data_IF_340111714044
#
_entry.id   IF_340111714044
#
_cell.length_a   1.000
_cell.length_b   1.000
_cell.length_c   1.000
_cell.angle_alpha   90.00
_cell.angle_beta   90.00
_cell.angle_gamma   90.00
#
_symmetry.space_group_name_H-M   'P 1'
#
loop_
_entity.id
_entity.type
_entity.pdbx_description
1 polymer ?
#
# COMPACT_ATOMS: atom_id res chain seq x y z
N UNK A 1 -71.41 31.65 1.20
CA UNK A 1 -71.90 29.97 1.05
C UNK A 1 -71.03 30.41 -0.72
N UNK A 2 -70.16 28.68 -0.72
CA UNK A 2 -69.93 28.19 -2.23
C UNK A 2 -71.35 27.88 -2.86
N UNK A 3 -71.26 28.51 -4.21
CA UNK A 3 -72.56 27.84 -4.55
C UNK A 3 -71.97 26.42 -5.77
N UNK A 4 -73.22 25.49 -5.78
CA UNK A 4 -73.57 24.33 -6.02
C UNK A 4 -72.39 24.11 -7.80
N UNK A 5 -72.35 25.27 -8.53
CA UNK A 5 -71.03 25.27 -9.33
C UNK A 5 -69.78 25.30 -8.90
N UNK A 6 -69.26 25.43 -7.80
CA UNK A 6 -67.51 25.86 -7.55
C UNK A 6 -67.16 24.20 -7.01
N UNK A 7 -68.64 23.32 -7.03
CA UNK A 7 -67.68 21.89 -6.70
C UNK A 7 -67.99 20.97 -8.09
N UNK A 8 -68.39 21.53 -9.16
CA UNK A 8 -67.45 20.58 -10.56
C UNK A 8 -66.48 21.06 -11.17
N UNK A 9 -65.82 19.47 -11.01
CA UNK A 9 -64.08 19.27 -12.07
C UNK A 9 -63.94 20.36 -12.45
N UNK A 10 -62.94 21.16 -12.24
CA UNK A 10 -62.85 21.86 -13.36
C UNK A 10 -62.92 21.82 -14.66
N UNK A 11 -63.55 22.57 -15.53
CA UNK A 11 -64.54 22.90 -16.91
C UNK A 11 -63.23 22.44 -17.52
N UNK A 12 -62.74 22.31 -18.60
CA UNK A 12 -62.14 22.01 -19.79
C UNK A 12 -60.94 23.12 -19.97
N UNK A 13 -60.93 24.27 -19.33
CA UNK A 13 -60.11 26.03 -19.50
C UNK A 13 -59.11 25.18 -17.96
N UNK A 14 -59.51 24.78 -16.81
CA UNK A 14 -58.57 24.53 -15.75
C UNK A 14 -58.24 23.45 -16.19
N UNK A 15 -58.38 22.45 -16.62
CA UNK A 15 -56.89 21.36 -17.44
C UNK A 15 -56.44 21.85 -18.31
N UNK A 16 -57.00 22.68 -19.36
CA UNK A 16 -55.82 23.12 -19.95
C UNK A 16 -54.75 24.12 -19.79
N UNK A 17 -55.06 25.00 -18.06
CA UNK A 17 -54.15 25.74 -17.46
C UNK A 17 -53.53 24.94 -16.62
N UNK A 18 -53.88 23.64 -16.32
CA UNK A 18 -52.94 22.38 -15.29
C UNK A 18 -51.76 21.88 -16.15
N UNK A 19 -52.61 21.74 -17.55
CA UNK A 19 -51.51 21.78 -18.63
C UNK A 19 -50.35 22.02 -18.64
N UNK A 20 -50.74 23.21 -19.12
CA UNK A 20 -49.50 23.79 -19.72
C UNK A 20 -48.70 24.46 -18.21
N UNK A 21 -48.85 24.53 -17.07
CA UNK A 21 -47.97 24.28 -15.87
C UNK A 21 -47.74 23.47 -15.52
N UNK A 22 -47.96 21.84 -15.24
CA UNK A 22 -47.38 20.51 -15.63
C UNK A 22 -46.14 21.02 -17.00
N UNK A 23 -46.69 21.51 -18.09
CA UNK A 23 -45.32 21.82 -19.08
C UNK A 23 -44.71 22.86 -18.72
N UNK A 24 -44.68 23.89 -17.88
CA UNK A 24 -43.61 24.79 -17.39
C UNK A 24 -42.93 24.19 -16.15
N UNK A 25 -43.28 23.80 -15.14
CA UNK A 25 -42.87 22.64 -14.41
C UNK A 25 -41.75 22.06 -15.13
N UNK A 26 -42.33 20.78 -15.83
CA UNK A 26 -41.85 19.78 -16.79
C UNK A 26 -40.17 20.21 -17.30
N UNK A 27 -40.47 21.58 -17.95
CA UNK A 27 -39.41 22.35 -18.68
C UNK A 27 -38.32 22.71 -17.89
N UNK A 28 -38.54 23.56 -16.80
CA UNK A 28 -38.25 23.58 -15.40
C UNK A 28 -37.18 22.37 -14.77
N UNK A 29 -37.92 21.58 -14.55
CA UNK A 29 -36.86 20.30 -14.10
C UNK A 29 -36.10 19.75 -15.36
N UNK A 30 -36.67 20.02 -16.51
CA UNK A 30 -35.91 18.99 -17.48
C UNK A 30 -34.11 20.37 -17.73
N UNK A 31 -34.24 21.17 -17.28
CA UNK A 31 -33.46 22.32 -17.25
C UNK A 31 -32.65 22.56 -16.08
N UNK A 32 -33.28 22.26 -15.06
CA UNK A 32 -32.31 21.73 -14.00
C UNK A 32 -31.71 21.04 -13.66
N UNK A 33 -31.82 19.44 -14.31
CA UNK A 33 -31.36 18.27 -14.77
C UNK A 33 -30.38 18.45 -15.54
N UNK A 34 -29.58 19.57 -15.86
CA UNK A 34 -28.80 20.17 -16.56
C UNK A 34 -27.48 21.16 -15.59
N UNK A 35 -26.84 20.74 -14.58
CA UNK A 35 -25.88 21.57 -13.90
C UNK A 35 -24.90 21.71 -14.19
N UNK A 36 -24.70 22.96 -15.31
CA UNK A 36 -24.11 23.57 -16.42
C UNK A 36 -23.00 24.27 -15.52
N UNK A 37 -23.65 24.79 -14.09
CA UNK A 37 -22.69 25.79 -13.11
C UNK A 37 -23.58 25.76 -11.67
N UNK A 38 -22.83 24.69 -10.73
CA UNK A 38 -23.56 24.87 -9.31
C UNK A 38 -22.16 25.50 -8.40
N UNK A 39 -22.65 25.65 -7.44
CA UNK A 39 -21.88 25.78 -5.95
C UNK A 39 -22.55 25.16 -5.72
N UNK A 40 -21.73 23.80 -4.50
CA UNK A 40 -22.18 23.19 -3.63
C UNK A 40 -22.28 24.06 -1.91
N UNK A 41 -23.78 24.02 -1.80
CA UNK A 41 -23.28 25.05 -0.31
C UNK A 41 -23.74 23.68 0.90
N UNK A 42 -23.68 24.37 1.90
CA UNK A 42 -22.97 23.16 3.24
C UNK A 42 -23.74 22.19 3.43
N UNK A 43 -25.03 21.87 2.57
CA UNK A 43 -25.39 20.20 2.81
C UNK A 43 -24.56 19.55 1.64
N UNK A 44 -23.96 19.56 1.27
CA UNK A 44 -22.88 18.62 0.14
C UNK A 44 -23.83 18.31 -1.04
N UNK A 45 -22.78 17.43 -1.52
CA UNK A 45 -23.31 16.32 -2.97
C UNK A 45 -23.07 15.19 -2.13
N UNK A 46 -24.10 14.31 -2.66
CA UNK A 46 -24.20 13.08 -1.95
C UNK A 46 -24.37 11.91 -3.04
N UNK A 47 -23.17 11.09 -3.42
CA UNK A 47 -23.72 9.83 -4.73
C UNK A 47 -24.06 9.04 -3.96
N UNK A 48 -25.09 8.29 -4.37
CA UNK A 48 -25.51 7.37 -3.74
C UNK A 48 -26.24 6.28 -4.81
N UNK A 49 -26.25 4.94 -4.65
CA UNK A 49 -26.80 3.69 -5.43
C UNK A 49 -25.78 3.55 -7.03
N UNK A 50 -24.87 3.55 -6.27
CA UNK A 50 -23.21 3.25 -7.13
C UNK A 50 -22.81 4.40 -8.33
N UNK A 51 -23.70 5.45 -7.98
CA UNK A 51 -23.40 6.60 -9.41
C UNK A 51 -21.64 6.97 -8.98
N UNK A 52 -21.11 7.61 -9.78
CA UNK A 52 -20.01 8.73 -9.92
C UNK A 52 -20.21 9.58 -10.27
N UNK A 53 -18.62 10.60 -9.68
CA UNK A 53 -18.04 11.62 -10.19
C UNK A 53 -16.58 11.17 -10.99
N UNK A 54 -16.83 12.24 -12.11
CA UNK A 54 -16.43 12.06 -13.38
C UNK A 54 -15.75 13.50 -14.27
N UNK A 55 -14.64 13.40 -14.54
CA UNK A 55 -13.75 14.61 -15.30
C UNK A 55 -13.27 13.66 -16.35
N UNK A 56 -13.66 14.36 -17.31
CA UNK A 56 -13.09 14.34 -19.16
C UNK A 56 -12.37 15.63 -19.45
N UNK A 57 -11.24 14.91 -20.30
CA UNK A 57 -10.77 16.52 -20.87
C UNK A 57 -11.84 16.69 -21.98
N UNK A 58 -11.59 17.88 -22.77
CA UNK A 58 -12.17 17.79 -23.99
C UNK A 58 -11.51 17.07 -25.37
N UNK A 59 -10.54 15.89 -25.12
CA UNK A 59 -10.41 15.01 -25.94
C UNK A 59 -10.60 13.51 -25.35
N UNK A 60 -11.74 13.31 -24.23
CA UNK A 60 -12.65 12.48 -23.94
C UNK A 60 -11.79 11.42 -23.02
N UNK A 61 -10.76 11.85 -22.50
CA UNK A 61 -9.65 11.67 -21.50
C UNK A 61 -10.04 11.43 -20.50
N UNK A 62 -10.59 10.50 -19.55
CA UNK A 62 -10.93 10.54 -17.72
C UNK A 62 -9.62 10.99 -17.28
N UNK A 63 -9.82 11.86 -16.20
CA UNK A 63 -8.61 12.16 -15.19
C UNK A 63 -9.30 11.93 -13.99
N UNK A 64 -10.44 12.09 -13.70
CA UNK A 64 -10.84 11.88 -12.33
C UNK A 64 -11.90 10.84 -12.33
N UNK A 65 -11.62 9.73 -11.36
CA UNK A 65 -12.67 8.85 -11.58
C UNK A 65 -13.22 8.72 -9.78
N UNK A 66 -14.48 9.03 -9.33
CA UNK A 66 -14.77 8.88 -7.98
C UNK A 66 -15.96 7.97 -7.82
N UNK A 67 -15.88 6.50 -7.57
CA UNK A 67 -17.60 5.59 -7.46
C UNK A 67 -16.94 4.57 -7.91
N UNK A 68 -18.26 3.26 -8.40
CA UNK A 68 -18.50 2.55 -9.14
C UNK A 68 -17.79 2.30 -10.47
N UNK A 69 -16.42 1.24 -10.51
CA UNK A 69 -15.62 0.47 -11.37
C UNK A 69 -16.87 -0.22 -12.04
N UNK A 70 -17.17 0.16 -13.41
CA UNK A 70 -17.73 -0.32 -14.26
C UNK A 70 -16.98 -1.88 -15.15
N UNK A 71 -15.70 -2.07 -15.01
CA UNK A 71 -15.09 -2.79 -15.41
C UNK A 71 -14.77 -3.82 -14.65
N UNK A 72 -15.61 -5.20 -15.08
CA UNK A 72 -15.24 -6.14 -14.58
C UNK A 72 -14.50 -6.76 -13.92
N UNK A 73 -13.05 -6.34 -14.70
CA UNK A 73 -11.82 -7.00 -14.11
C UNK A 73 -11.64 -6.43 -12.53
N UNK A 74 -11.90 -5.43 -12.40
CA UNK A 74 -12.35 -4.97 -10.98
C UNK A 74 -13.26 -5.45 -9.49
N UNK A 75 -14.39 -6.24 -10.64
CA UNK A 75 -15.18 -6.76 -9.52
C UNK A 75 -14.52 -7.54 -8.06
N UNK A 76 -15.01 -7.44 -7.29
CA UNK A 76 -14.97 -8.24 -5.72
C UNK A 76 -15.02 -9.74 -6.67
N UNK A 77 -14.73 -10.89 -5.72
CA UNK A 77 -14.35 -12.12 -6.08
C UNK A 77 -15.70 -12.69 -6.13
N UNK A 78 -16.76 -12.33 -5.61
CA UNK A 78 -18.28 -12.65 -5.40
C UNK A 78 -18.82 -11.80 -6.85
N UNK A 79 -17.92 -10.82 -7.58
CA UNK A 79 -18.16 -10.54 -8.90
C UNK A 79 -19.22 -8.76 -8.70
N UNK A 80 -19.32 -8.80 -7.26
CA UNK A 80 -19.88 -7.30 -7.34
C UNK A 80 -18.99 -5.89 -7.65
N UNK A 81 -19.23 -4.98 -8.07
CA UNK A 81 -18.87 -4.21 -8.76
C UNK A 81 -18.05 -2.98 -7.49
N UNK A 82 -16.83 -2.85 -7.69
CA UNK A 82 -15.76 -1.90 -6.81
C UNK A 82 -15.81 -0.61 -6.50
N UNK A 83 -15.96 0.16 -5.35
CA UNK A 83 -15.96 1.80 -5.51
C UNK A 83 -14.50 2.10 -5.71
N UNK A 84 -13.93 3.00 -6.39
CA UNK A 84 -12.80 3.65 -6.67
C UNK A 84 -12.35 4.97 -6.59
N UNK A 85 -11.28 5.21 -6.06
CA UNK A 85 -10.67 6.63 -6.76
C UNK A 85 -9.56 6.60 -7.62
N UNK A 86 -9.66 7.53 -9.04
CA UNK A 86 -8.80 7.23 -9.77
C UNK A 86 -8.35 8.59 -10.69
N UNK A 87 -7.00 8.90 -10.27
CA UNK A 87 -6.23 10.00 -10.50
C UNK A 87 -5.65 9.67 -11.71
N UNK A 88 -5.85 10.54 -12.92
CA UNK A 88 -5.05 9.91 -14.33
C UNK A 88 -4.10 11.48 -14.95
N UNK A 89 -3.31 11.58 -15.75
CA UNK A 89 -2.95 12.56 -16.45
C UNK A 89 -3.65 12.33 -17.54
N UNK A 90 -3.13 13.93 -18.51
CA UNK A 90 -3.57 13.98 -19.37
C UNK A 90 -3.52 13.20 -20.37
N UNK A 91 -2.38 12.40 -20.49
CA UNK A 91 -2.08 11.03 -21.31
C UNK A 91 -3.38 9.98 -20.97
N UNK A 92 -3.86 10.35 -19.87
CA UNK A 92 -4.81 8.69 -19.81
C UNK A 92 -4.03 8.28 -18.66
N UNK A 93 -2.79 7.79 -18.15
CA UNK A 93 -2.00 7.05 -17.76
C UNK A 93 -2.45 7.33 -16.14
N UNK A 94 -2.28 6.23 -15.12
CA UNK A 94 -2.97 6.32 -13.90
C UNK A 94 -1.76 7.26 -13.42
N UNK A 95 -2.13 7.91 -12.28
CA UNK A 95 -1.20 8.93 -11.72
C UNK A 95 -1.13 8.40 -10.07
N UNK A 96 -2.68 8.34 -9.94
CA UNK A 96 -3.29 8.07 -8.64
C UNK A 96 -4.55 7.19 -8.05
N UNK A 97 -4.14 6.09 -7.57
CA UNK A 97 -5.62 4.97 -7.36
C UNK A 97 -5.85 4.59 -6.36
N UNK A 98 -7.02 4.28 -5.82
CA UNK A 98 -7.29 3.81 -4.81
C UNK A 98 -8.46 2.26 -5.37
N UNK A 99 -8.12 1.07 -5.20
CA UNK A 99 -8.90 0.42 -5.94
C UNK A 99 -7.98 -1.35 -5.17
N UNK A 100 -8.93 -2.74 -5.30
CA UNK A 100 -8.39 -3.57 -5.41
C UNK A 100 -8.31 -4.19 -6.53
N UNK A 101 -7.60 -5.73 -6.89
CA UNK A 101 -7.06 -5.83 -7.79
C UNK A 101 -7.41 -7.87 -7.64
N UNK A 102 -8.50 -8.25 -7.97
CA UNK A 102 -8.95 -9.20 -6.90
C UNK A 102 -8.26 -10.40 -7.76
N UNK A 103 -8.20 -10.28 -9.27
CA UNK A 103 -7.42 -11.05 -9.86
C UNK A 103 -5.89 -11.28 -9.86
N UNK A 104 -5.71 -10.99 -8.99
CA UNK A 104 -3.99 -10.42 -7.92
C UNK A 104 -4.35 -11.48 -6.93
N UNK A 105 -5.39 -12.15 -6.20
CA UNK A 105 -5.79 -12.38 -5.19
C UNK A 105 -6.10 -11.61 -3.71
N UNK A 106 -5.99 -10.28 -3.99
CA UNK A 106 -6.43 -9.84 -2.87
C UNK A 106 -7.91 -8.55 -2.93
N UNK A 107 -8.80 -8.58 -2.43
CA UNK A 107 -10.15 -7.87 -2.02
C UNK A 107 -9.96 -6.37 -1.36
N UNK A 108 -8.60 -5.90 -0.83
CA UNK A 108 -8.18 -4.86 0.06
C UNK A 108 -7.82 -4.16 -0.90
N UNK A 109 -8.59 -2.81 -0.73
CA UNK A 109 -8.22 -1.62 -1.59
C UNK A 109 -7.33 -1.35 -0.83
N UNK A 110 -5.90 -0.67 -2.15
CA UNK A 110 -4.72 0.49 -1.37
C UNK A 110 -4.91 1.34 -2.05
N UNK A 111 -4.62 2.55 -1.57
CA UNK A 111 -3.68 3.85 -1.99
C UNK A 111 -2.66 3.39 -2.93
N UNK A 112 -2.26 4.03 -4.20
CA UNK A 112 -1.54 3.71 -4.48
C UNK A 112 -0.80 5.50 -5.72
N UNK A 113 0.18 5.48 -5.88
CA UNK A 113 1.01 6.46 -6.81
C UNK A 113 1.76 5.68 -7.56
N UNK A 114 1.84 6.00 -9.10
CA UNK A 114 1.99 5.48 -10.00
C UNK A 114 3.06 6.37 -10.55
N UNK A 115 3.97 5.97 -11.15
CA UNK A 115 4.93 6.87 -12.31
C UNK A 115 4.34 7.23 -13.52
N UNK A 116 5.08 7.43 -14.46
CA UNK A 116 4.21 7.69 -16.03
C UNK A 116 4.51 6.26 -16.89
N UNK A 117 5.36 5.26 -16.43
CA UNK A 117 5.09 4.02 -16.94
C UNK A 117 4.52 2.98 -16.38
N UNK A 118 4.02 3.16 -15.39
CA UNK A 118 2.40 2.59 -15.02
C UNK A 118 3.45 1.98 -13.56
N UNK A 119 4.36 1.78 -12.85
CA UNK A 119 4.83 1.46 -11.96
C UNK A 119 4.28 2.23 -10.32
N UNK A 120 4.39 1.25 -9.42
CA UNK A 120 3.92 1.41 -8.29
C UNK A 120 5.30 2.27 -7.54
N UNK A 121 5.26 3.52 -7.45
CA UNK A 121 6.67 4.35 -6.26
C UNK A 121 5.58 4.72 -5.06
N UNK A 122 4.81 4.75 -4.34
CA UNK A 122 4.03 4.25 -3.35
C UNK A 122 2.61 3.76 -3.67
N UNK A 123 3.14 2.50 -2.28
CA UNK A 123 1.85 1.98 -1.90
C UNK A 123 1.22 1.88 -0.32
N UNK A 124 0.28 2.02 0.14
CA UNK A 124 -0.29 1.22 1.23
C UNK A 124 -0.24 -0.35 0.86
N UNK A 125 0.15 -1.34 2.24
CA UNK A 125 0.48 -2.74 2.36
C UNK A 125 -1.35 -2.64 2.69
N UNK A 126 -1.68 -3.28 1.97
CA UNK A 126 -3.37 -3.95 1.60
C UNK A 126 -3.74 -5.38 2.57
N UNK A 127 -2.33 -6.30 2.46
CA UNK A 127 -1.92 -7.21 2.99
C UNK A 127 -2.07 -7.44 4.47
N UNK A 128 -1.04 -6.43 5.10
CA UNK A 128 -0.96 -5.93 6.51
C UNK A 128 -2.14 -5.20 7.20
N UNK A 129 -2.29 -4.01 6.42
CA UNK A 129 -3.07 -3.17 6.61
C UNK A 129 -2.26 -2.45 7.17
N UNK A 130 -1.30 -2.25 7.26
CA UNK A 130 0.02 -1.64 8.07
C UNK A 130 0.77 -1.04 7.44
N UNK A 131 1.42 0.40 7.13
CA UNK A 131 2.55 0.90 6.40
C UNK A 131 2.80 1.09 5.01
N UNK A 132 3.49 1.03 4.73
CA UNK A 132 3.59 1.27 2.95
C UNK A 132 3.99 0.09 2.31
N UNK A 133 3.71 -0.68 1.20
CA UNK A 133 4.35 -1.89 0.63
C UNK A 133 5.37 -1.22 -0.20
N UNK A 134 5.30 0.14 -0.62
CA UNK A 134 6.42 0.87 -1.31
C UNK A 134 6.66 2.18 -0.67
N UNK A 135 7.64 2.83 -1.01
CA UNK A 135 9.24 2.14 -1.18
C UNK A 135 9.28 1.41 0.17
N UNK A 136 10.58 0.98 -0.23
CA UNK A 136 11.41 -0.35 0.88
C UNK A 136 12.25 1.04 1.66
N UNK A 137 12.21 0.67 3.84
CA UNK A 137 12.64 1.22 4.28
C UNK A 137 14.05 1.32 4.04
N UNK A 138 15.06 1.57 4.30
CA UNK A 138 16.58 1.24 4.88
C UNK A 138 16.36 1.38 6.21
N UNK A 139 17.16 0.16 6.68
CA UNK A 139 17.35 -0.03 8.26
C UNK A 139 19.03 0.08 8.25
N UNK A 140 19.09 0.91 8.72
CA UNK A 140 20.55 1.79 9.61
C UNK A 140 21.19 0.36 10.62
N UNK A 141 22.05 -0.53 10.22
CA UNK A 141 23.45 -1.18 10.83
C UNK A 141 24.50 -0.53 10.83
N UNK A 142 25.30 -0.77 12.15
CA UNK A 142 26.56 -0.67 12.28
C UNK A 142 27.66 -1.99 12.92
N UNK A 143 28.69 -1.83 12.74
CA UNK A 143 29.19 -2.91 12.84
C UNK A 143 29.35 -2.91 14.40
N UNK A 144 29.03 -4.45 15.28
CA UNK A 144 29.35 -4.36 16.35
C UNK A 144 30.71 -4.22 17.19
N UNK A 145 30.67 -3.66 18.55
CA UNK A 145 32.11 -3.64 18.64
C UNK A 145 32.86 -4.56 19.61
N UNK A 146 33.26 -5.67 19.04
CA UNK A 146 34.27 -7.16 19.47
C UNK A 146 35.34 -6.80 20.60
N UNK A 147 35.43 -5.48 21.33
CA UNK A 147 36.33 -5.31 22.12
C UNK A 147 38.05 -4.86 21.79
N UNK A 148 37.97 -4.98 20.12
CA UNK A 148 39.48 -4.83 19.56
C UNK A 148 39.47 -3.66 18.76
N UNK A 149 40.29 -3.56 18.40
CA UNK A 149 40.60 -2.32 17.30
C UNK A 149 40.46 -2.81 15.69
N UNK A 150 40.42 -4.19 15.63
CA UNK A 150 39.69 -4.98 14.32
C UNK A 150 38.35 -3.96 14.06
N UNK A 151 38.47 -3.64 13.07
CA UNK A 151 37.17 -2.93 12.51
C UNK A 151 36.03 -3.74 11.56
N UNK A 152 36.63 -5.05 11.25
CA UNK A 152 36.00 -5.62 10.83
C UNK A 152 35.55 -6.86 11.34
N UNK A 153 33.79 -6.82 11.46
CA UNK A 153 33.04 -8.07 12.33
C UNK A 153 33.52 -9.43 12.13
N UNK A 154 34.30 -10.05 12.64
CA UNK A 154 34.00 -11.42 13.15
C UNK A 154 33.88 -12.18 13.85
N UNK A 155 33.53 -13.53 13.69
CA UNK A 155 33.47 -14.75 14.64
C UNK A 155 34.83 -15.64 14.64
N UNK A 156 34.98 -15.66 15.56
CA UNK A 156 36.31 -16.89 15.98
C UNK A 156 36.09 -18.10 16.78
N UNK A 157 35.39 -17.74 17.76
CA UNK A 157 35.07 -18.77 18.84
C UNK A 157 33.79 -19.18 18.31
N UNK A 158 33.44 -20.41 19.12
CA UNK A 158 31.94 -21.24 19.35
C UNK A 158 31.12 -20.74 19.88
N UNK A 159 31.12 -19.64 20.56
CA UNK A 159 29.93 -18.68 21.42
C UNK A 159 29.56 -17.63 20.38
N UNK A 160 28.46 -17.91 20.54
CA UNK A 160 27.65 -16.60 19.32
C UNK A 160 28.25 -15.08 19.92
N UNK A 161 29.07 -14.29 18.94
CA UNK A 161 29.01 -12.83 19.13
C UNK A 161 28.20 -12.36 18.14
N UNK A 162 27.83 -10.53 18.11
CA UNK A 162 27.28 -9.85 17.36
C UNK A 162 28.13 -9.11 16.30
N UNK A 163 27.87 -9.51 15.25
CA UNK A 163 28.54 -8.73 13.87
C UNK A 163 28.12 -7.49 13.48
N UNK A 164 27.02 -7.56 13.65
CA UNK A 164 26.05 -5.47 13.22
C UNK A 164 24.79 -5.56 14.18
N UNK A 165 24.73 -4.94 14.18
CA UNK A 165 23.76 -4.12 15.28
C UNK A 165 23.29 -3.12 14.52
N UNK A 166 21.64 -2.67 14.75
CA UNK A 166 20.77 -1.76 14.67
C UNK A 166 19.55 -1.33 15.29
N UNK A 167 18.95 -0.11 15.48
CA UNK A 167 17.70 -0.06 16.05
C UNK A 167 16.81 0.80 15.01
N UNK A 168 15.80 0.77 14.91
CA UNK A 168 15.03 1.36 13.91
C UNK A 168 13.28 1.59 14.66
N UNK A 169 12.14 2.26 14.00
CA UNK A 169 11.25 2.36 14.57
C UNK A 169 10.54 1.07 13.37
N UNK A 170 9.24 0.44 13.83
CA UNK A 170 8.89 -0.26 13.06
C UNK A 170 7.90 0.41 12.01
N UNK A 171 7.74 0.43 10.84
CA UNK A 171 6.95 1.12 10.04
C UNK A 171 6.10 0.10 8.83
N UNK A 172 7.53 -0.53 8.01
CA UNK A 172 6.92 -1.46 7.25
C UNK A 172 6.46 -2.86 8.20
N UNK A 173 5.67 -3.96 7.71
CA UNK A 173 5.19 -5.29 8.23
C UNK A 173 6.77 -6.28 8.21
N UNK A 174 7.32 -6.53 7.31
CA UNK A 174 8.48 -7.56 7.23
C UNK A 174 10.23 -6.55 7.33
N UNK A 175 10.67 -7.42 7.75
CA UNK A 175 12.18 -7.41 7.24
C UNK A 175 13.14 -8.12 6.67
N UNK A 176 13.69 -7.16 5.76
CA UNK A 176 14.66 -8.34 4.93
C UNK A 176 16.42 -7.90 4.96
N UNK A 177 17.49 -8.88 5.32
CA UNK A 177 19.12 -8.44 5.44
C UNK A 177 19.65 -9.09 4.55
N UNK A 178 20.13 -8.54 3.46
CA UNK A 178 21.41 -8.78 2.55
C UNK A 178 22.86 -8.74 3.55
N UNK A 179 23.75 -9.99 2.81
CA UNK A 179 25.12 -9.53 3.11
C UNK A 179 25.93 -10.85 3.26
N UNK A 180 26.95 -10.50 2.65
CA UNK A 180 28.24 -11.62 2.24
C UNK A 180 28.99 -12.02 3.60
N UNK A 181 28.70 -13.28 3.39
CA UNK A 181 29.89 -14.20 4.47
C UNK A 181 30.73 -15.28 4.02
N UNK A 182 31.67 -15.74 5.16
CA UNK A 182 32.52 -16.72 4.48
C UNK A 182 33.46 -17.13 5.81
N UNK A 183 33.95 -18.17 5.84
CA UNK A 183 35.02 -18.76 6.40
C UNK A 183 36.33 -18.01 6.05
N UNK A 184 37.26 -17.75 6.65
CA UNK A 184 38.74 -17.56 6.19
C UNK A 184 39.43 -18.57 6.31
N UNK A 185 39.80 -19.96 6.74
CA UNK A 185 40.15 -20.68 6.53
C UNK A 185 39.36 -22.09 6.12
N UNK A 186 39.84 -22.98 5.49
CA UNK A 186 39.06 -24.19 4.49
C UNK A 186 38.93 -25.66 5.78
N UNK A 187 38.09 -25.82 5.42
CA UNK A 187 37.43 -26.75 6.25
C UNK A 187 36.66 -26.34 7.20
N UNK A 188 36.62 -25.58 7.77
CA UNK A 188 35.72 -24.73 8.67
C UNK A 188 34.48 -24.52 8.59
N UNK A 189 33.28 -24.13 9.23
CA UNK A 189 31.90 -23.69 9.40
C UNK A 189 31.57 -22.87 10.03
N UNK A 190 30.92 -21.97 9.95
CA UNK A 190 30.13 -21.06 11.20
C UNK A 190 28.31 -21.13 10.36
N UNK A 191 27.77 -20.48 11.24
CA UNK A 191 26.65 -19.95 11.28
C UNK A 191 26.49 -18.22 11.41
N UNK A 192 25.24 -17.26 10.32
CA UNK A 192 25.30 -16.62 10.61
C UNK A 192 23.76 -16.54 11.47
N UNK A 193 23.28 -15.56 12.13
CA UNK A 193 21.98 -15.76 12.48
C UNK A 193 21.36 -13.76 12.87
N UNK A 194 19.97 -13.91 12.25
CA UNK A 194 19.57 -12.42 12.50
C UNK A 194 18.77 -12.63 13.35
N UNK A 195 18.49 -11.96 14.66
CA UNK A 195 17.99 -11.78 15.75
C UNK A 195 17.10 -10.14 15.47
N UNK A 196 15.75 -10.03 16.13
CA UNK A 196 14.84 -9.27 15.96
C UNK A 196 14.29 -9.14 17.59
N UNK A 197 14.86 -8.35 18.06
CA UNK A 197 14.38 -8.03 19.89
C UNK A 197 14.58 -8.87 20.57
N UNK A 198 15.96 -9.65 19.98
CA UNK A 198 16.73 -10.95 21.12
C UNK A 198 16.23 -12.10 20.68
N UNK A 199 15.19 -12.12 20.01
CA UNK A 199 15.14 -13.74 19.39
C UNK A 199 15.86 -13.54 17.95
N UNK A 200 16.26 -15.14 17.68
CA UNK A 200 16.94 -15.40 16.23
C UNK A 200 15.53 -16.13 15.49
N UNK A 201 15.54 -15.02 13.92
CA UNK A 201 14.31 -15.33 13.06
C UNK A 201 14.71 -15.61 11.66
N UNK A 202 16.17 -15.79 11.75
CA UNK A 202 16.90 -16.66 10.47
C UNK A 202 18.05 -16.89 10.57
N UNK A 203 18.89 -18.06 10.09
CA UNK A 203 19.80 -18.37 10.26
C UNK A 203 20.42 -18.72 8.70
N UNK A 204 21.74 -19.06 8.68
CA UNK A 204 22.56 -19.05 7.68
C UNK A 204 23.64 -19.89 7.80
N UNK A 205 23.95 -20.95 7.10
CA UNK A 205 25.09 -21.82 7.19
C UNK A 205 26.05 -21.40 6.48
N UNK A 206 27.51 -21.00 6.77
CA UNK A 206 28.43 -20.47 6.03
C UNK A 206 30.05 -21.56 5.95
N UNK A 207 30.63 -21.64 4.85
CA UNK A 207 31.43 -22.57 4.53
C UNK A 207 32.55 -21.61 4.20
N UNK A 208 33.79 -21.96 4.15
CA UNK A 208 35.04 -21.79 2.91
C UNK A 208 34.13 -21.04 1.77
N UNK A 209 33.94 -20.61 1.45
CA UNK A 209 33.61 -20.19 0.59
C UNK A 209 32.73 -18.49 0.54
N UNK A 210 33.15 -17.79 -0.18
CA UNK A 210 32.24 -15.86 -0.22
C UNK A 210 30.50 -16.76 -0.92
N UNK A 211 30.09 -16.34 -0.50
CA UNK A 211 28.34 -16.58 -0.32
C UNK A 211 27.66 -15.44 0.22
N UNK A 212 26.36 -14.87 -0.64
CA UNK A 212 25.38 -14.22 -0.21
C UNK A 212 23.91 -15.12 0.03
N UNK A 213 23.90 -14.10 1.60
CA UNK A 213 22.55 -14.94 1.96
C UNK A 213 21.66 -13.76 2.33
N UNK A 214 20.58 -13.62 1.65
CA UNK A 214 19.45 -13.03 2.36
C UNK A 214 18.49 -13.89 3.33
N UNK A 215 18.28 -12.78 4.50
CA UNK A 215 17.61 -13.27 5.45
C UNK A 215 16.31 -12.45 6.02
N UNK A 216 15.18 -13.34 5.62
CA UNK A 216 14.04 -12.73 5.82
C UNK A 216 13.54 -13.03 4.42
N UNK A 217 11.86 -12.75 4.01
CA UNK A 217 11.17 -11.34 4.84
C UNK A 217 10.91 -12.15 5.92
N UNK A 218 10.98 -11.25 7.25
CA UNK A 218 10.66 -11.88 8.84
C UNK A 218 9.51 -11.19 8.86
N UNK A 219 8.36 -11.11 9.26
CA UNK A 219 7.07 -10.75 9.86
C UNK A 219 7.44 -10.20 11.34
N UNK A 220 7.43 -9.02 11.28
CA UNK A 220 7.36 -8.27 12.55
C UNK A 220 5.96 -7.94 13.42
N UNK A 221 5.10 -8.81 13.45
CA UNK A 221 3.59 -8.85 13.86
C UNK A 221 3.69 -8.74 15.72
N UNK A 222 4.73 -9.30 16.21
CA UNK A 222 5.08 -9.03 17.94
C UNK A 222 5.25 -7.88 17.70
N UNK A 223 5.39 -6.75 17.36
CA UNK A 223 5.73 -5.38 17.09
C UNK A 223 4.72 -4.33 16.72
N UNK A 224 4.34 -3.17 17.56
CA UNK A 224 3.55 -2.45 17.29
C UNK A 224 3.94 -1.50 16.27
N UNK A 225 3.43 -0.62 15.24
CA UNK A 225 3.46 0.58 14.47
C UNK A 225 4.05 1.63 15.45
N UNK A 226 5.05 2.49 14.77
CA UNK A 226 6.26 3.03 15.65
C UNK A 226 6.78 2.51 16.95
N UNK A 227 6.95 1.33 17.09
CA UNK A 227 7.77 0.71 18.25
C UNK A 227 9.18 0.61 17.63
N UNK A 228 10.09 0.94 18.59
CA UNK A 228 11.81 0.90 18.23
C UNK A 228 12.19 -0.80 18.73
N UNK A 229 12.74 -1.39 17.66
CA UNK A 229 13.06 -2.61 17.55
C UNK A 229 14.61 -2.72 17.73
N UNK A 230 15.30 -3.54 18.28
CA UNK A 230 16.65 -3.90 18.17
C UNK A 230 16.73 -4.46 17.15
N UNK A 231 17.75 -4.70 16.13
CA UNK A 231 18.01 -5.34 15.34
C UNK A 231 19.51 -5.73 15.44
N UNK A 232 19.90 -7.63 15.42
CA UNK A 232 21.47 -7.84 15.57
C UNK A 232 21.57 -8.85 14.84
N UNK A 233 22.60 -8.90 13.59
CA UNK A 233 23.23 -10.12 12.85
C UNK A 233 24.59 -10.47 13.94
N UNK A 234 24.38 -11.58 14.55
CA UNK A 234 25.22 -12.63 15.30
C UNK A 234 25.71 -13.79 14.19
N UNK A 235 26.78 -14.00 14.67
CA UNK A 235 27.52 -15.27 14.45
C UNK A 235 28.81 -15.99 15.33
N UNK A 236 28.94 -17.51 14.77
CA UNK A 236 30.24 -18.05 15.29
C UNK A 236 30.62 -19.08 14.45
N UNK A 237 31.71 -19.94 14.96
CA UNK A 237 32.18 -20.98 14.09
C UNK A 237 31.91 -22.05 14.73
N UNK A 238 31.18 -23.00 13.99
CA UNK A 238 30.54 -24.45 13.94
C UNK A 238 31.59 -25.46 14.24
N UNK A 239 32.23 -25.07 13.22
CA UNK A 239 33.56 -27.00 13.40
C UNK A 239 35.26 -25.93 12.92
N UNK A 240 35.57 -26.43 12.53
CA UNK A 240 37.07 -26.37 12.02
C UNK A 240 38.13 -25.14 13.09
N UNK A 241 38.81 -24.51 12.25
CA UNK A 241 39.86 -23.39 12.93
C UNK A 241 39.48 -22.23 12.16
N UNK A 242 39.73 -20.98 12.57
CA UNK A 242 39.63 -19.47 11.39
C UNK A 242 38.31 -18.59 12.24
N UNK A 243 38.25 -17.98 11.37
CA UNK A 243 37.50 -16.68 11.60
C UNK A 243 36.20 -16.79 10.69
N UNK A 244 34.75 -16.59 11.33
CA UNK A 244 32.97 -16.16 10.37
C UNK A 244 33.62 -14.98 10.11
N UNK A 245 33.77 -13.95 8.47
CA UNK A 245 33.47 -12.70 8.25
C UNK A 245 32.33 -12.52 7.79
N UNK A 246 32.01 -11.26 8.21
CA UNK A 246 30.24 -11.22 7.57
C UNK A 246 30.34 -9.76 7.38
N UNK A 247 29.86 -9.14 5.93
CA UNK A 247 29.99 -8.26 5.56
C UNK A 247 28.15 -7.84 5.60
N UNK A 248 27.92 -6.52 5.98
CA UNK A 248 26.07 -6.38 5.34
C UNK A 248 26.25 -5.38 4.38
N UNK A 249 25.02 -5.92 3.06
CA UNK A 249 25.14 -5.12 2.11
C UNK A 249 24.17 -3.96 2.05
N UNK A 250 23.16 -4.90 2.54
CA UNK A 250 21.73 -4.09 2.94
C UNK A 250 20.53 -4.42 4.15
N UNK A 251 19.99 -3.83 4.77
CA UNK A 251 18.63 -4.46 5.31
C UNK A 251 17.30 -2.98 5.43
N UNK A 252 16.75 -3.91 4.73
CA UNK A 252 15.33 -2.98 4.89
C UNK A 252 13.78 -3.57 5.08
N UNK A 253 12.93 -2.49 5.69
CA UNK A 253 11.64 -2.82 5.60
C UNK A 253 10.80 -2.98 4.46
N UNK A 254 10.00 -4.05 4.46
CA UNK A 254 9.01 -4.59 2.90
C UNK A 254 7.45 -4.45 3.68
#
# INVERSE_FOLDING_TARGET
MPTPGDQLPGGPQQMARDIADLKRQVRELRAARRLESAAVGAGGLRVTGGGRLAMDTPNRVRMVDIGTLTDAQYNHGDGSPQQAIQLRREDGGLALACYAYPPSGSEAQSWRLYDRTGNVIMAEDAGSGLGLARPYLPVPLGPAYEGSWDYWPRASGTTTTRLWQGRFYKQLPNIVLVMQASMDTSGATGTIELAVGGTVRATGSVAFSVAYFTLGPYALDDYDHMQQIDITVQGRRTAGTGALRATLYSAYQI
#
